data_IF_508081193329
#
_entry.id   IF_508081193329
#
_cell.length_a   1.000
_cell.length_b   1.000
_cell.length_c   1.000
_cell.angle_alpha   90.00
_cell.angle_beta   90.00
_cell.angle_gamma   90.00
#
_symmetry.space_group_name_H-M   'P 1'
#
loop_
_entity.id
_entity.type
_entity.pdbx_description
1 polymer ?
#
# COMPACT_ATOMS: atom_id res chain seq x y z
N UNK A 1 -5.47 8.52 15.10
CA UNK A 1 -4.57 8.11 14.19
C UNK A 1 -4.41 6.62 14.37
N UNK A 2 -4.82 5.59 13.42
CA UNK A 2 -4.00 4.09 13.13
C UNK A 2 -3.43 3.97 11.68
N UNK A 3 -2.27 3.43 11.90
CA UNK A 3 -1.63 3.39 10.76
C UNK A 3 -2.32 1.62 10.06
N UNK A 4 -2.39 1.75 9.03
CA UNK A 4 -2.91 0.55 7.96
C UNK A 4 -1.48 0.27 7.09
N UNK A 5 -0.70 -0.17 7.68
CA UNK A 5 0.65 -0.65 7.14
C UNK A 5 0.40 -2.08 6.18
N UNK A 6 1.38 -2.09 5.16
CA UNK A 6 0.73 -3.40 4.35
C UNK A 6 1.66 -3.57 3.07
N UNK A 7 2.77 -4.60 2.97
CA UNK A 7 3.29 -4.60 1.55
C UNK A 7 2.31 -4.59 0.44
N UNK A 8 2.57 -3.75 -0.71
CA UNK A 8 1.77 -3.43 -2.01
C UNK A 8 0.83 -4.64 -1.82
N UNK A 9 -0.43 -4.61 -3.06
CA UNK A 9 -0.85 -5.60 -3.22
C UNK A 9 -1.85 -6.35 -1.94
N UNK A 10 -1.18 -6.15 -0.73
CA UNK A 10 -2.24 -6.82 0.53
C UNK A 10 -3.27 -7.06 0.65
N UNK A 11 -3.99 -6.61 0.53
CA UNK A 11 -5.25 -5.93 0.37
C UNK A 11 -5.68 -4.76 0.71
N UNK A 12 -4.85 -4.13 1.13
CA UNK A 12 -5.54 -2.25 2.29
C UNK A 12 -6.51 -1.92 1.82
N UNK A 13 -6.72 -1.78 0.16
CA UNK A 13 -7.53 -0.87 -0.49
C UNK A 13 -9.59 -1.80 0.45
N UNK A 14 -8.94 -3.37 0.01
CA UNK A 14 -10.20 -3.48 0.38
C UNK A 14 -10.77 -3.47 2.08
N UNK A 15 -9.75 -3.64 2.78
CA UNK A 15 -9.64 -3.23 4.52
C UNK A 15 -10.21 -1.37 4.54
N UNK A 16 -9.87 -0.52 3.37
CA UNK A 16 -10.17 0.60 3.87
C UNK A 16 -11.60 0.93 3.33
N UNK A 17 -12.39 -0.07 1.75
CA UNK A 17 -13.51 0.02 1.61
C UNK A 17 -14.39 -0.34 2.92
N UNK A 18 -14.26 -1.47 3.46
CA UNK A 18 -14.90 -1.87 4.86
C UNK A 18 -15.16 -0.21 6.10
N UNK A 19 -13.71 -0.18 6.24
CA UNK A 19 -13.67 0.45 7.02
C UNK A 19 -14.99 2.10 6.92
N UNK A 20 -15.01 2.34 5.51
CA UNK A 20 -15.75 3.33 4.99
C UNK A 20 -17.34 2.73 4.94
N UNK A 21 -17.30 2.14 3.84
CA UNK A 21 -18.84 1.14 3.65
C UNK A 21 -19.64 0.48 5.12
N UNK A 22 -18.70 0.13 5.92
CA UNK A 22 -19.65 -0.75 7.31
C UNK A 22 -19.83 0.29 8.74
N UNK A 23 -18.50 0.87 8.64
CA UNK A 23 -17.57 2.12 10.25
C UNK A 23 -18.48 3.33 9.41
N UNK A 24 -18.35 3.81 8.33
CA UNK A 24 -18.54 5.31 8.16
C UNK A 24 -17.08 6.05 8.57
N UNK A 25 -16.01 5.17 8.38
CA UNK A 25 -14.69 5.68 8.69
C UNK A 25 -13.55 5.82 7.60
N UNK A 26 -13.67 7.03 7.72
CA UNK A 26 -12.87 7.54 6.13
C UNK A 26 -11.11 7.01 6.95
N UNK A 27 -10.43 6.74 5.66
CA UNK A 27 -8.80 6.64 5.69
C UNK A 27 -8.10 7.63 4.90
N UNK A 28 -6.83 8.25 5.08
CA UNK A 28 -6.25 9.04 4.04
C UNK A 28 -5.03 8.25 3.84
N UNK A 29 -3.91 8.43 3.03
CA UNK A 29 -2.65 7.59 2.55
C UNK A 29 -1.43 8.51 2.99
N UNK A 30 -0.22 8.17 2.98
CA UNK A 30 1.29 8.59 3.62
C UNK A 30 2.03 8.09 3.14
N UNK A 31 2.91 8.77 1.61
CA UNK A 31 3.76 8.19 1.05
C UNK A 31 5.17 9.36 1.13
N UNK A 32 6.27 8.60 1.29
CA UNK A 32 7.41 9.60 0.76
C UNK A 32 7.86 10.19 -0.63
N UNK A 33 7.39 9.70 -1.52
CA UNK A 33 7.61 10.28 -2.42
C UNK A 33 6.76 11.75 -2.86
N UNK A 34 7.92 12.52 -3.85
CA UNK A 34 7.67 14.01 -3.82
C UNK A 34 6.80 14.21 -4.78
N UNK A 35 6.71 13.23 -5.67
CA UNK A 35 5.43 13.54 -6.90
C UNK A 35 3.83 13.68 -6.21
N UNK A 36 3.89 13.19 -4.63
CA UNK A 36 2.65 12.87 -4.81
C UNK A 36 2.08 14.04 -3.62
N UNK A 37 1.50 14.90 -4.10
CA UNK A 37 0.33 16.08 -2.67
C UNK A 37 0.55 15.31 -1.48
N UNK A 38 0.84 14.78 -0.46
CA UNK A 38 0.64 15.41 0.91
C UNK A 38 -0.82 15.71 1.35
N UNK A 39 -1.62 15.22 1.79
CA UNK A 39 -2.55 15.72 2.10
C UNK A 39 -2.17 16.77 3.56
N UNK A 40 -2.02 18.22 3.47
CA UNK A 40 -1.49 18.45 4.65
C UNK A 40 -2.45 18.69 6.05
N UNK A 41 -3.59 17.29 6.33
CA UNK A 41 -4.02 16.86 7.67
C UNK A 41 -4.23 15.37 7.31
N UNK A 42 -3.38 15.01 6.63
CA UNK A 42 -3.65 13.33 6.61
C UNK A 42 -3.72 12.67 8.36
N UNK A 43 -2.94 13.27 9.27
CA UNK A 43 -3.26 12.62 10.39
C UNK A 43 -4.53 13.53 11.15
N UNK A 44 -5.67 14.09 10.55
CA UNK A 44 -7.16 14.11 11.14
C UNK A 44 -7.84 12.93 10.99
N UNK A 45 -7.41 12.51 10.18
CA UNK A 45 -8.06 10.53 9.60
C UNK A 45 -7.82 9.73 11.00
N UNK A 46 -9.18 9.18 11.47
CA UNK A 46 -8.90 7.96 12.31
C UNK A 46 -7.87 6.66 11.88
N UNK A 47 -7.93 6.97 10.32
CA UNK A 47 -6.66 5.65 9.52
C UNK A 47 -5.95 6.22 8.57
N UNK A 48 -5.06 5.36 8.54
CA UNK A 48 -3.89 6.65 7.47
C UNK A 48 -3.37 5.44 6.66
N UNK A 49 -3.23 5.03 5.59
CA UNK A 49 -2.58 3.64 4.63
C UNK A 49 -1.37 3.98 4.51
N UNK A 50 -0.36 3.46 4.75
CA UNK A 50 1.26 2.94 3.83
C UNK A 50 1.64 2.27 3.62
N UNK A 51 3.05 1.89 3.02
CA UNK A 51 3.53 0.60 2.46
C UNK A 51 4.65 1.02 3.02
N UNK A 52 5.45 2.01 3.63
CA UNK A 52 6.64 2.34 4.12
C UNK A 52 6.99 1.23 5.78
N UNK A 53 8.21 1.46 5.74
CA UNK A 53 8.60 1.19 6.84
C UNK A 53 8.31 1.74 8.48
N UNK A 54 8.57 0.95 9.91
CA UNK A 54 8.59 1.89 11.03
C UNK A 54 9.37 3.48 10.81
N UNK A 55 10.83 2.98 10.61
CA UNK A 55 11.27 4.06 10.52
C UNK A 55 11.02 5.37 9.58
N UNK A 56 10.15 4.79 8.57
CA UNK A 56 9.65 5.62 7.38
C UNK A 56 8.61 6.78 7.81
N UNK A 57 8.09 6.11 8.72
CA UNK A 57 6.85 6.81 8.82
C UNK A 57 7.20 8.81 9.65
N UNK A 58 6.20 9.13 9.37
CA UNK A 58 6.04 10.85 10.11
C UNK A 58 4.43 10.75 10.54
N UNK A 59 4.36 10.70 11.70
CA UNK A 59 5.61 10.84 13.13
C UNK A 59 5.84 9.36 13.31
N UNK A 60 7.20 9.12 13.73
CA UNK A 60 8.16 7.89 13.43
C UNK A 60 7.86 7.69 14.96
N UNK A 61 6.47 7.23 15.72
CA UNK A 61 6.44 7.29 17.26
C UNK A 61 5.55 6.28 17.14
N UNK A 62 6.11 5.13 18.07
CA UNK A 62 6.12 3.65 18.29
C UNK A 62 4.96 3.53 19.05
N UNK A 63 4.41 4.60 19.18
CA UNK A 63 3.13 4.52 20.74
C UNK A 63 2.18 4.70 19.62
N UNK A 64 1.86 5.23 18.66
CA UNK A 64 0.51 4.83 17.59
C UNK A 64 0.27 3.54 17.12
N UNK A 65 -0.80 3.09 17.17
CA UNK A 65 -1.23 1.90 16.93
C UNK A 65 -1.22 1.61 15.76
N UNK A 66 -1.17 0.40 15.03
CA UNK A 66 -0.72 -0.11 13.36
C UNK A 66 -1.62 -1.31 13.49
N UNK A 67 -2.13 -1.10 12.36
CA UNK A 67 -2.68 -2.63 11.64
C UNK A 67 -1.91 -3.03 10.51
N UNK A 68 -1.05 -3.88 11.00
CA UNK A 68 -0.23 -4.68 9.48
C UNK A 68 -1.22 -5.72 8.74
N UNK A 69 -1.38 -5.22 7.91
CA UNK A 69 -2.00 -6.65 6.85
C UNK A 69 -1.11 -7.65 5.91
N UNK A 70 -1.42 -9.06 6.23
CA UNK A 70 -0.42 -9.76 5.93
C UNK A 70 -1.43 -10.26 4.63
N UNK A 71 -0.45 -10.88 3.46
CA UNK A 71 -0.87 -12.13 2.64
C UNK A 71 0.16 -12.77 2.06
N UNK A 72 -0.13 -13.46 1.76
CA UNK A 72 1.21 -14.85 0.88
C UNK A 72 1.70 -14.09 -0.17
N UNK A 73 3.05 -13.58 -0.45
CA UNK A 73 3.78 -13.23 -0.85
C UNK A 73 3.85 -13.87 -2.43
N UNK A 74 3.31 -14.90 -3.16
CA UNK A 74 3.25 -15.53 -4.32
C UNK A 74 2.09 -14.92 -4.37
N UNK A 75 1.36 -14.84 -3.84
CA UNK A 75 -0.27 -14.10 -4.63
C UNK A 75 -0.09 -12.89 -5.00
N UNK A 76 1.04 -12.16 -4.06
CA UNK A 76 0.72 -10.55 -4.22
C UNK A 76 1.70 -10.96 -5.18
N UNK A 77 2.40 -11.27 -5.40
CA UNK A 77 3.24 -10.98 -7.01
C UNK A 77 2.57 -11.17 -8.09
N UNK A 78 1.92 -12.40 -8.22
CA UNK A 78 0.41 -12.93 -9.01
C UNK A 78 -0.25 -11.27 -9.24
N UNK A 79 -0.38 -10.62 -8.23
CA UNK A 79 -1.75 -9.35 -8.19
C UNK A 79 -1.08 -8.12 -8.79
N UNK A 80 0.62 -8.15 -8.20
CA UNK A 80 0.87 -7.12 -9.00
C UNK A 80 1.43 -7.32 -10.52
N UNK A 81 1.93 -8.15 -10.83
CA UNK A 81 2.23 -8.47 -12.18
C UNK A 81 0.97 -8.30 -13.47
N UNK A 82 -0.30 -8.74 -12.48
CA UNK A 82 -1.98 -8.51 -13.29
C UNK A 82 -2.42 -7.02 -12.94
N UNK A 83 -1.96 -6.33 -12.17
CA UNK A 83 -2.19 -4.99 -12.16
C UNK A 83 -1.52 -4.43 -12.83
N UNK A 84 -0.32 -4.49 -13.46
CA UNK A 84 1.13 -4.15 -14.58
C UNK A 84 0.46 -4.51 -15.70
N UNK A 85 0.16 -5.38 -15.98
CA UNK A 85 -0.40 -6.42 -17.26
C UNK A 85 -2.00 -5.08 -17.52
N UNK A 86 -2.52 -5.20 -16.74
CA UNK A 86 -4.26 -4.61 -17.02
C UNK A 86 -4.86 -3.53 -16.59
N UNK A 87 -3.90 -2.55 -16.03
CA UNK A 87 -4.35 -1.20 -15.64
C UNK A 87 -2.92 -0.14 -15.77
N UNK A 88 -1.15 -0.98 -15.12
CA UNK A 88 -0.27 0.77 -15.24
C UNK A 88 0.25 0.48 -16.95
N UNK A 89 0.54 -0.55 -17.16
CA UNK A 89 0.91 -0.91 -18.47
C UNK A 89 -0.05 -2.14 -19.41
N UNK A 90 -0.95 -1.38 -19.91
CA UNK A 90 -2.33 -3.14 -20.09
C UNK A 90 -1.32 -3.41 -21.76
N UNK A 91 -2.09 -4.51 -21.70
CA UNK A 91 -0.97 -5.79 -22.73
C UNK A 91 0.35 -5.58 -22.58
N UNK A 92 1.23 -5.62 -21.74
CA UNK A 92 2.09 -6.00 -21.43
C UNK A 92 2.12 -7.19 -21.01
N UNK A 93 3.07 -8.55 -20.93
CA UNK A 93 3.28 -9.74 -21.21
C UNK A 93 3.33 -9.97 -19.57
N UNK A 94 2.36 -10.64 -18.97
CA UNK A 94 2.10 -10.77 -17.78
C UNK A 94 3.64 -11.98 -17.36
N UNK A 95 4.24 -13.20 -18.07
CA UNK A 95 5.07 -13.39 -17.23
C UNK A 95 6.60 -12.62 -16.94
N UNK A 96 6.93 -11.76 -17.97
CA UNK A 96 7.77 -10.91 -18.25
C UNK A 96 7.57 -10.09 -16.61
N UNK A 97 6.23 -9.57 -16.62
CA UNK A 97 5.74 -8.85 -15.32
C UNK A 97 5.81 -9.34 -14.20
N UNK A 98 5.34 -10.62 -13.56
CA UNK A 98 5.45 -11.72 -12.97
C UNK A 98 7.13 -11.79 -12.30
N UNK A 99 8.09 -12.03 -13.05
CA UNK A 99 9.57 -12.12 -13.19
C UNK A 99 10.00 -11.10 -12.64
N UNK A 100 10.21 -9.78 -13.06
CA UNK A 100 9.96 -8.85 -12.44
C UNK A 100 9.54 -8.47 -11.33
N UNK A 101 8.40 -8.69 -11.20
CA UNK A 101 8.07 -8.43 -9.70
C UNK A 101 8.81 -9.69 -8.60
N UNK A 102 9.17 -10.98 -9.14
CA UNK A 102 9.56 -12.25 -7.53
C UNK A 102 10.95 -11.00 -7.86
N UNK A 103 11.99 -10.83 -9.03
CA UNK A 103 13.18 -10.59 -8.73
C UNK A 103 13.33 -9.12 -8.41
N UNK A 104 11.85 -8.61 -7.92
CA UNK A 104 12.05 -6.98 -7.24
C UNK A 104 13.06 -5.94 -8.05
N UNK A 105 13.03 -5.97 -9.84
CA UNK A 105 13.83 -5.55 -10.42
C UNK A 105 13.61 -3.67 -9.90
N UNK A 106 14.80 -3.27 -10.15
CA UNK A 106 14.52 -1.53 -9.93
C UNK A 106 14.42 -1.17 -7.96
N UNK A 107 14.80 -2.16 -7.26
CA UNK A 107 14.28 -1.62 -6.37
C UNK A 107 12.54 -1.86 -5.91
N UNK A 108 11.86 -2.22 -7.10
CA UNK A 108 10.63 -1.72 -6.84
C UNK A 108 9.69 -2.33 -5.60
N UNK A 109 10.46 -2.77 -4.66
CA UNK A 109 9.41 -2.90 -3.61
C UNK A 109 10.13 -2.24 -2.16
N UNK A 110 11.10 -1.46 -2.08
CA UNK A 110 12.07 -0.81 -1.34
C UNK A 110 12.43 0.45 -1.55
#
# INVERSE_FOLDING_TARGET
MIWIASFPRSGNTFVRNILHEVYGLESSEYHREEDYHLDADYVSFPFVKTHLLPSQLDPSDPDIKAVYIVRDGRDTMVSIAHQRSDIVAPGTDYQENLKAAIFAEKDSFF
#
